data_IF_047754714204
#
_entry.id   IF_047754714204
#
_cell.length_a   1.000
_cell.length_b   1.000
_cell.length_c   1.000
_cell.angle_alpha   90.00
_cell.angle_beta   90.00
_cell.angle_gamma   90.00
#
_symmetry.space_group_name_H-M   'P 1'
#
loop_
_entity.id
_entity.type
_entity.pdbx_description
1 polymer ?
#
# COMPACT_ATOMS: atom_id res chain seq x y z
N UNK A 1 -12.06 -4.00 41.58
CA UNK A 1 -11.27 -2.74 41.50
C UNK A 1 -10.12 -3.12 40.50
N UNK A 2 -10.04 -2.76 39.47
CA UNK A 2 -8.89 -3.53 38.40
C UNK A 2 -7.39 -2.97 38.27
N UNK A 3 -6.57 -3.47 39.01
CA UNK A 3 -5.35 -3.39 38.71
C UNK A 3 -4.65 -2.43 37.85
N UNK A 4 -3.53 -1.87 38.43
CA UNK A 4 -2.89 -0.69 37.48
C UNK A 4 -2.37 -1.72 36.07
N UNK A 5 -1.84 -3.10 36.27
CA UNK A 5 -1.70 -4.11 35.37
C UNK A 5 -2.30 -4.00 34.55
N UNK A 6 -3.85 -4.42 34.68
CA UNK A 6 -5.28 -4.74 34.12
C UNK A 6 -5.59 -3.81 33.19
N UNK A 7 -5.38 -2.61 33.74
CA UNK A 7 -5.46 -1.45 32.95
C UNK A 7 -4.57 -0.96 31.67
N UNK A 8 -3.19 -1.19 32.04
CA UNK A 8 -1.86 -1.28 31.19
C UNK A 8 -1.94 -2.38 29.73
N UNK A 9 -2.87 -3.64 29.80
CA UNK A 9 -2.87 -4.34 29.48
C UNK A 9 -3.77 -4.07 28.12
N UNK A 10 -5.17 -4.08 29.18
CA UNK A 10 -6.48 -2.99 28.26
C UNK A 10 -6.31 -1.73 27.27
N UNK A 11 -5.16 -0.83 27.66
CA UNK A 11 -5.06 0.01 26.60
C UNK A 11 -4.03 -0.09 26.06
N UNK A 12 -2.98 -0.85 25.87
CA UNK A 12 -2.31 -2.23 25.30
C UNK A 12 -2.83 -2.44 23.88
N UNK A 13 -3.64 -3.62 24.21
CA UNK A 13 -4.94 -4.41 23.20
C UNK A 13 -5.58 -3.62 22.74
N UNK A 14 -6.34 -2.10 23.23
CA UNK A 14 -6.86 -1.47 22.24
C UNK A 14 -6.31 -0.45 21.67
N UNK A 15 -4.91 -0.01 21.32
CA UNK A 15 -4.38 0.20 20.81
C UNK A 15 -3.46 -1.32 19.87
N UNK A 16 -3.25 -1.42 19.99
CA UNK A 16 -2.96 -2.83 19.27
C UNK A 16 -4.50 -3.46 18.48
N UNK A 17 -5.26 -3.38 18.47
CA UNK A 17 -6.65 -3.61 17.51
C UNK A 17 -6.64 -2.53 16.37
N UNK A 18 -6.46 -0.87 17.25
CA UNK A 18 -6.40 0.11 15.76
C UNK A 18 -5.08 0.05 14.75
N UNK A 19 -4.15 -0.44 15.63
CA UNK A 19 -2.53 -0.80 14.68
C UNK A 19 -3.09 -1.84 13.51
N UNK A 20 -3.60 -3.17 14.24
CA UNK A 20 -3.43 -4.04 13.27
C UNK A 20 -4.51 -3.93 12.14
N UNK A 21 -5.42 -3.36 12.03
CA UNK A 21 -6.59 -2.75 11.49
C UNK A 21 -5.80 -1.95 10.41
N UNK A 22 -4.93 -0.89 10.68
CA UNK A 22 -4.49 -0.12 9.67
C UNK A 22 -3.33 -1.10 8.77
N UNK A 23 -2.53 -1.92 9.63
CA UNK A 23 -2.04 -2.56 8.80
C UNK A 23 -2.68 -3.82 7.68
N UNK A 24 -3.94 -4.24 8.28
CA UNK A 24 -4.57 -5.01 7.53
C UNK A 24 -4.78 -4.22 5.75
N UNK A 25 -5.54 -2.90 6.52
CA UNK A 25 -5.52 -1.67 5.24
C UNK A 25 -4.57 -1.73 4.15
N UNK A 26 -3.57 -1.18 4.88
CA UNK A 26 -2.50 -1.28 4.20
C UNK A 26 -1.88 -1.99 3.41
N UNK A 27 -1.97 -3.50 3.54
CA UNK A 27 -2.29 -4.82 3.16
C UNK A 27 -2.83 -5.44 2.62
N UNK A 28 -4.00 -4.33 2.30
CA UNK A 28 -5.22 -5.38 1.61
C UNK A 28 -5.26 -5.05 -0.19
N UNK A 29 -5.89 -6.06 -0.27
CA UNK A 29 -5.97 -6.30 -1.72
C UNK A 29 -6.72 -4.98 -2.52
N UNK A 30 -7.63 -4.67 -1.47
CA UNK A 30 -8.34 -3.32 -1.93
C UNK A 30 -7.85 -2.12 -1.99
N UNK A 31 -6.89 -1.77 -1.39
CA UNK A 31 -6.18 -0.36 -1.34
C UNK A 31 -4.85 -0.58 -2.88
N UNK A 32 -4.33 -1.91 -2.91
CA UNK A 32 -3.73 -2.07 -4.11
C UNK A 32 -4.22 -1.78 -5.55
N UNK A 33 -5.34 -2.67 -5.40
CA UNK A 33 -6.65 -2.06 -6.65
C UNK A 33 -6.65 -0.54 -6.89
N UNK A 34 -7.30 -0.22 -5.80
CA UNK A 34 -7.58 1.14 -5.76
C UNK A 34 -6.55 1.98 -6.51
N UNK A 35 -5.59 1.54 -5.85
CA UNK A 35 -4.11 2.42 -6.59
C UNK A 35 -3.94 2.32 -7.52
N UNK A 36 -3.70 1.22 -8.16
CA UNK A 36 -3.12 0.86 -9.64
C UNK A 36 -4.24 1.19 -10.26
N UNK A 37 -5.63 1.23 -10.27
CA UNK A 37 -7.14 1.89 -10.83
C UNK A 37 -6.60 3.16 -11.13
N UNK A 38 -6.39 4.34 -9.89
CA UNK A 38 -5.74 5.28 -9.92
C UNK A 38 -4.58 5.52 -10.97
N UNK A 39 -3.60 5.30 -10.82
CA UNK A 39 -2.41 5.46 -11.22
C UNK A 39 -2.56 4.98 -12.71
N UNK A 40 -3.28 4.05 -13.42
CA UNK A 40 -3.62 3.94 -14.95
C UNK A 40 -4.04 4.99 -15.18
N UNK A 41 -5.86 5.68 -14.61
CA UNK A 41 -6.36 6.50 -15.47
C UNK A 41 -5.84 7.90 -15.48
N UNK A 42 -4.53 8.20 -14.01
CA UNK A 42 -3.76 9.45 -14.06
C UNK A 42 -3.02 9.65 -15.27
N UNK A 43 -1.85 8.60 -15.39
CA UNK A 43 -1.01 7.82 -16.45
C UNK A 43 -1.54 8.42 -18.01
N UNK A 44 -3.53 7.64 -18.20
CA UNK A 44 -3.53 7.10 -19.33
C UNK A 44 -4.72 8.55 -19.89
N UNK A 45 -4.65 10.16 -18.92
CA UNK A 45 -5.34 11.09 -18.69
C UNK A 45 -3.94 11.90 -19.53
N UNK A 46 -2.88 11.82 -18.98
CA UNK A 46 -1.99 12.45 -19.14
C UNK A 46 -0.92 12.05 -20.00
N UNK A 47 -0.97 11.24 -21.36
CA UNK A 47 -0.27 10.43 -22.01
C UNK A 47 -1.09 10.79 -23.18
N UNK A 48 -2.72 10.95 -23.38
CA UNK A 48 -3.50 12.20 -23.99
C UNK A 48 -3.34 13.47 -24.18
N UNK A 49 -2.88 14.21 -23.32
CA UNK A 49 -2.75 15.31 -23.00
C UNK A 49 -1.50 15.93 -23.74
N UNK A 50 -0.51 14.99 -24.06
CA UNK A 50 0.90 15.03 -24.37
C UNK A 50 0.81 14.32 -25.82
N UNK A 51 -0.19 14.24 -26.45
CA UNK A 51 -0.62 13.35 -28.04
C UNK A 51 0.32 11.90 -28.18
N UNK A 52 0.76 11.29 -26.75
CA UNK A 52 1.58 10.20 -27.08
C UNK A 52 0.42 9.27 -27.88
N UNK A 53 1.56 8.74 -28.71
CA UNK A 53 1.61 7.31 -29.54
C UNK A 53 0.57 5.91 -29.27
N UNK A 54 0.64 5.87 -28.21
CA UNK A 54 0.13 4.54 -27.68
C UNK A 54 -0.71 4.77 -26.34
N UNK A 55 -1.54 5.78 -25.33
CA UNK A 55 -1.75 6.38 -24.51
C UNK A 55 -2.10 4.80 -23.39
N UNK A 56 -2.83 4.32 -23.67
CA UNK A 56 -3.19 2.94 -23.28
C UNK A 56 -2.36 1.94 -23.13
N UNK A 57 -1.72 2.03 -23.70
CA UNK A 57 -0.01 1.05 -23.55
C UNK A 57 0.76 1.36 -22.43
N UNK A 58 1.09 2.97 -23.09
CA UNK A 58 2.04 3.39 -22.49
C UNK A 58 1.54 3.75 -20.46
N UNK A 59 0.56 3.36 -20.26
CA UNK A 59 -0.19 4.04 -19.18
C UNK A 59 -0.19 2.73 -18.30
N UNK A 60 0.02 1.46 -19.05
CA UNK A 60 0.60 0.11 -18.43
C UNK A 60 2.04 0.67 -17.22
N UNK A 61 2.60 1.06 -17.97
CA UNK A 61 4.54 1.28 -17.22
C UNK A 61 4.10 1.42 -15.49
N UNK A 62 3.73 3.10 -15.55
CA UNK A 62 3.28 3.30 -13.67
C UNK A 62 2.51 2.17 -13.12
N UNK A 63 1.52 1.68 -13.94
CA UNK A 63 0.97 0.99 -13.26
C UNK A 63 1.22 -0.52 -12.48
N UNK A 64 2.11 -0.95 -13.73
CA UNK A 64 2.83 -1.97 -13.26
C UNK A 64 4.12 -1.65 -12.09
N UNK A 65 4.63 -0.91 -12.72
CA UNK A 65 5.68 -0.26 -11.51
C UNK A 65 5.32 -0.39 -9.96
N UNK A 66 3.95 0.36 -9.78
CA UNK A 66 3.42 0.30 -8.67
C UNK A 66 3.51 -1.32 -7.99
N UNK A 67 2.48 -1.70 -9.18
CA UNK A 67 2.49 -3.59 -8.38
C UNK A 67 3.45 -4.20 -8.20
N UNK A 68 4.60 -4.34 -8.96
CA UNK A 68 5.99 -4.56 -8.72
C UNK A 68 6.20 -4.35 -7.38
N UNK A 69 6.48 -2.74 -6.97
CA UNK A 69 7.23 -2.61 -5.85
C UNK A 69 6.27 -2.68 -4.83
N UNK A 70 5.37 -3.29 -4.66
CA UNK A 70 4.06 -4.20 -3.69
C UNK A 70 4.61 -5.46 -3.36
N UNK A 71 5.35 -6.25 -4.61
CA UNK A 71 5.98 -7.01 -4.64
C UNK A 71 7.22 -7.30 -4.11
N UNK A 72 7.87 -6.45 -4.34
CA UNK A 72 9.38 -6.70 -4.28
C UNK A 72 9.96 -5.97 -3.19
N UNK A 73 9.11 -4.91 -2.63
CA UNK A 73 9.56 -4.26 -1.53
C UNK A 73 9.38 -4.85 -0.15
N UNK A 74 9.11 -6.04 0.07
CA UNK A 74 9.21 -6.93 0.92
C UNK A 74 10.35 -7.22 0.58
N UNK A 75 10.89 -8.30 0.29
CA UNK A 75 11.91 -8.43 -0.20
C UNK A 75 12.94 -8.03 -0.02
N UNK A 76 13.41 -6.90 -0.49
CA UNK A 76 14.02 -6.05 -0.29
C UNK A 76 14.57 -5.06 1.33
N UNK A 77 12.91 -4.81 2.06
CA UNK A 77 12.75 -4.58 3.34
C UNK A 77 13.73 -5.71 4.23
N UNK A 78 13.82 -7.38 3.65
CA UNK A 78 13.73 -8.31 4.81
C UNK A 78 15.41 -8.48 4.45
N UNK A 79 16.03 -8.39 3.32
CA UNK A 79 17.87 -7.67 3.03
C UNK A 79 18.35 -6.98 3.80
N UNK A 80 17.66 -5.86 4.09
CA UNK A 80 18.17 -4.42 5.05
C UNK A 80 17.81 -4.91 6.28
N UNK A 81 16.75 -5.36 6.93
CA UNK A 81 16.57 -5.66 8.37
C UNK A 81 17.33 -6.36 8.93
N UNK A 82 18.25 -7.36 7.69
CA UNK A 82 19.58 -8.69 8.30
C UNK A 82 21.22 -7.78 7.93
N UNK A 83 20.90 -6.37 8.15
CA UNK A 83 22.29 -5.65 7.69
C UNK A 83 22.47 -5.25 9.12
#
# INVERSE_FOLDING_TARGET
MMNSLERRIQAIEERNKRVEADKAWETSLTRRVSIAVITYFFALGFLFAINNDAPFFNAVVPTMGYLLSTLFLKSIRKVWENK
#
